data_IF_761594860427
#
_entry.id   IF_761594860427
#
_cell.length_a   1.000
_cell.length_b   1.000
_cell.length_c   1.000
_cell.angle_alpha   90.00
_cell.angle_beta   90.00
_cell.angle_gamma   90.00
#
_symmetry.space_group_name_H-M   'P 1'
#
loop_
_entity.id
_entity.type
_entity.pdbx_description
1 polymer ?
#
# COMPACT_ATOMS: atom_id res chain seq x y z
N UNK A 1 -25.37 31.70 -61.92
CA UNK A 1 -26.31 30.99 -60.78
C UNK A 1 -26.10 29.30 -60.65
N UNK A 2 -26.11 28.65 -61.64
CA UNK A 2 -26.09 27.35 -61.63
C UNK A 2 -24.25 26.96 -61.64
N UNK A 3 -23.88 27.99 -61.93
CA UNK A 3 -22.35 27.60 -62.14
C UNK A 3 -21.25 27.69 -60.89
N UNK A 4 -21.99 28.40 -60.12
CA UNK A 4 -21.96 29.37 -58.39
C UNK A 4 -22.25 28.34 -57.79
N UNK A 5 -23.64 27.25 -57.59
CA UNK A 5 -24.22 26.24 -57.33
C UNK A 5 -23.16 25.54 -57.22
N UNK A 6 -22.68 24.73 -58.68
CA UNK A 6 -21.94 23.49 -58.82
C UNK A 6 -20.55 23.94 -57.97
N UNK A 7 -19.91 24.68 -58.09
CA UNK A 7 -18.85 25.45 -57.46
C UNK A 7 -18.88 24.82 -55.86
N UNK A 8 -20.04 25.52 -55.47
CA UNK A 8 -20.43 24.93 -53.80
C UNK A 8 -20.23 24.03 -53.50
N UNK A 9 -21.60 23.07 -54.39
CA UNK A 9 -21.55 21.48 -53.67
C UNK A 9 -19.79 20.88 -54.36
N UNK A 10 -19.05 21.01 -55.71
CA UNK A 10 -17.89 20.62 -55.35
C UNK A 10 -17.16 21.04 -54.19
N UNK A 11 -16.93 22.32 -53.86
CA UNK A 11 -15.99 22.55 -52.69
C UNK A 11 -16.81 21.37 -51.26
N UNK A 12 -18.04 21.37 -51.08
CA UNK A 12 -18.51 21.13 -49.96
C UNK A 12 -18.49 19.07 -50.11
N UNK A 13 -18.44 18.93 -50.80
CA UNK A 13 -18.08 17.43 -51.64
C UNK A 13 -16.26 17.19 -51.29
N UNK A 14 -15.73 18.22 -51.72
CA UNK A 14 -13.90 17.86 -50.73
C UNK A 14 -14.19 18.43 -49.38
N UNK A 15 -15.13 18.94 -48.72
CA UNK A 15 -14.98 19.15 -47.48
C UNK A 15 -15.36 17.96 -46.99
N UNK A 16 -16.08 17.44 -47.45
CA UNK A 16 -16.67 15.88 -47.35
C UNK A 16 -15.63 14.28 -46.98
N UNK A 17 -15.04 14.87 -48.25
CA UNK A 17 -13.79 13.83 -48.06
C UNK A 17 -12.66 14.36 -46.94
N UNK A 18 -12.60 15.62 -47.11
CA UNK A 18 -11.46 15.95 -45.72
C UNK A 18 -12.00 15.30 -44.60
N UNK A 19 -12.86 15.81 -44.01
CA UNK A 19 -13.90 15.29 -43.20
C UNK A 19 -13.57 13.27 -42.69
N UNK A 20 -13.76 12.40 -43.88
CA UNK A 20 -13.79 11.27 -44.00
C UNK A 20 -12.33 10.93 -43.80
N UNK A 21 -11.56 11.70 -43.79
CA UNK A 21 -9.62 11.39 -43.59
C UNK A 21 -9.50 11.60 -42.00
N UNK A 22 -10.15 12.90 -42.07
CA UNK A 22 -9.59 12.88 -40.37
C UNK A 22 -10.16 11.71 -39.40
N UNK A 23 -11.61 11.85 -39.86
CA UNK A 23 -12.45 10.19 -39.06
C UNK A 23 -11.64 8.90 -38.77
N UNK A 24 -11.04 8.97 -40.32
CA UNK A 24 -10.53 7.24 -40.71
C UNK A 24 -8.79 7.67 -39.90
N UNK A 25 -8.27 8.79 -39.69
CA UNK A 25 -7.34 8.79 -39.18
C UNK A 25 -7.52 9.09 -37.37
N UNK A 26 -8.27 9.56 -37.02
CA UNK A 26 -8.77 9.12 -35.81
C UNK A 26 -9.23 8.08 -35.18
N UNK A 27 -9.77 7.58 -35.98
CA UNK A 27 -10.21 5.88 -35.68
C UNK A 27 -9.45 4.78 -35.73
N UNK A 28 -8.16 4.94 -36.57
CA UNK A 28 -6.79 4.17 -36.35
C UNK A 28 -5.91 4.88 -35.48
N UNK A 29 -5.88 5.58 -34.62
CA UNK A 29 -5.38 6.01 -33.79
C UNK A 29 -5.82 5.55 -32.48
N UNK A 30 -7.35 5.56 -32.34
CA UNK A 30 -7.94 5.07 -31.13
C UNK A 30 -7.76 3.40 -31.03
N UNK A 31 -7.65 2.93 -32.48
CA UNK A 31 -7.48 1.44 -32.38
C UNK A 31 -5.95 0.80 -32.02
N UNK A 32 -5.01 2.06 -32.15
CA UNK A 32 -3.60 1.59 -32.11
C UNK A 32 -3.68 1.78 -30.26
N UNK A 33 -3.57 2.70 -29.95
CA UNK A 33 -4.26 2.99 -28.56
C UNK A 33 -4.71 1.56 -28.01
N UNK A 34 -5.94 1.25 -28.11
CA UNK A 34 -6.84 0.08 -27.85
C UNK A 34 -5.76 -1.36 -27.41
N UNK A 35 -4.74 -1.31 -28.65
CA UNK A 35 -3.70 -2.52 -28.72
C UNK A 35 -3.04 -1.97 -27.81
N UNK A 36 -1.89 -1.21 -27.61
CA UNK A 36 -0.85 -0.28 -26.90
C UNK A 36 -1.75 -0.76 -25.58
N UNK A 37 -2.84 -0.62 -24.55
CA UNK A 37 -3.29 -0.69 -23.70
C UNK A 37 -3.35 -2.47 -23.42
N UNK A 38 -3.94 -2.72 -24.37
CA UNK A 38 -3.68 -4.39 -23.90
C UNK A 38 -2.54 -4.97 -23.69
N UNK A 39 -1.80 -4.50 -24.40
CA UNK A 39 -0.29 -4.99 -24.52
C UNK A 39 0.29 -4.58 -22.82
N UNK A 40 0.05 -3.23 -22.30
CA UNK A 40 0.75 -2.93 -20.98
C UNK A 40 -0.28 -3.45 -20.46
N UNK A 41 -1.62 -3.80 -20.20
CA UNK A 41 -2.22 -4.81 -18.90
C UNK A 41 -1.63 -5.82 -18.62
N UNK A 42 -1.09 -6.93 -19.80
CA UNK A 42 -0.51 -7.89 -20.20
C UNK A 42 0.88 -7.85 -19.29
N UNK A 43 1.43 -6.64 -19.68
CA UNK A 43 3.01 -6.74 -19.19
C UNK A 43 2.93 -6.41 -17.46
N UNK A 44 1.54 -5.84 -17.27
CA UNK A 44 1.31 -5.51 -16.63
C UNK A 44 1.14 -6.97 -15.04
N UNK A 45 0.04 -7.62 -15.42
CA UNK A 45 -0.08 -8.56 -14.90
C UNK A 45 1.03 -9.57 -14.37
N UNK A 46 1.76 -9.77 -16.21
CA UNK A 46 3.14 -10.58 -15.63
C UNK A 46 4.31 -10.09 -14.84
N UNK A 47 4.15 -8.90 -14.65
CA UNK A 47 4.87 -8.29 -13.42
C UNK A 47 4.98 -8.26 -12.03
N UNK A 48 3.16 -8.04 -12.05
CA UNK A 48 2.72 -7.62 -11.08
C UNK A 48 2.53 -9.55 -10.34
N UNK A 49 2.46 -10.75 -10.72
CA UNK A 49 2.83 -12.09 -10.69
C UNK A 49 3.56 -12.32 -10.13
N UNK A 50 5.51 -11.73 -11.02
CA UNK A 50 6.26 -11.90 -10.59
C UNK A 50 6.32 -11.18 -8.86
N UNK A 51 6.15 -10.19 -8.92
CA UNK A 51 6.16 -9.26 -7.55
C UNK A 51 5.39 -10.07 -6.68
N UNK A 52 4.19 -10.33 -6.70
CA UNK A 52 3.26 -11.12 -6.04
C UNK A 52 3.97 -12.82 -5.00
N UNK A 53 4.78 -13.30 -6.56
CA UNK A 53 5.29 -14.59 -5.99
C UNK A 53 6.68 -13.92 -5.21
N UNK A 54 7.51 -13.51 -5.32
CA UNK A 54 8.96 -12.99 -4.85
C UNK A 54 7.48 -12.03 -3.15
N UNK A 55 7.30 -11.29 -2.96
CA UNK A 55 6.62 -10.98 -1.68
C UNK A 55 5.66 -12.17 -0.83
N UNK A 56 5.10 -13.27 -1.56
CA UNK A 56 4.56 -14.34 -0.89
C UNK A 56 6.22 -15.25 -0.21
N UNK A 57 7.16 -15.70 -1.34
CA UNK A 57 8.18 -15.92 -0.90
C UNK A 57 8.97 -15.56 0.54
N UNK A 58 8.82 -14.03 0.18
CA UNK A 58 9.85 -13.46 1.01
C UNK A 58 9.21 -13.30 2.52
N UNK A 59 7.98 -13.47 2.52
CA UNK A 59 6.68 -13.73 3.65
C UNK A 59 7.05 -14.72 4.50
N UNK A 60 7.07 -16.04 3.43
CA UNK A 60 7.36 -17.35 3.82
C UNK A 60 8.68 -17.53 4.55
N UNK A 61 9.54 -16.83 4.05
CA UNK A 61 10.79 -17.04 4.80
C UNK A 61 11.52 -15.79 5.99
N UNK A 62 10.57 -15.29 6.32
CA UNK A 62 10.50 -14.06 7.15
C UNK A 62 9.86 -14.92 8.64
N UNK A 63 8.54 -15.76 8.30
CA UNK A 63 8.20 -16.91 8.69
C UNK A 63 8.90 -17.26 9.86
N UNK A 64 9.95 -18.23 8.48
CA UNK A 64 10.46 -19.66 8.76
C UNK A 64 11.18 -18.74 9.89
N UNK A 65 12.39 -17.71 9.33
CA UNK A 65 13.57 -17.24 10.24
C UNK A 65 12.46 -16.77 11.59
N UNK A 66 11.66 -16.22 11.74
CA UNK A 66 11.32 -16.25 13.27
C UNK A 66 11.02 -17.50 14.19
N UNK A 67 10.36 -18.68 13.38
CA UNK A 67 10.03 -19.46 14.06
C UNK A 67 11.80 -20.25 14.51
N UNK A 68 12.41 -20.39 13.71
CA UNK A 68 13.89 -20.84 14.31
C UNK A 68 14.46 -20.42 15.08
N UNK A 69 13.64 -18.98 15.18
CA UNK A 69 15.25 -17.99 16.15
C UNK A 69 13.95 -17.82 17.54
N UNK A 70 12.78 -18.28 17.40
CA UNK A 70 12.03 -18.77 18.75
C UNK A 70 12.07 -20.01 19.37
N UNK A 71 12.72 -21.03 18.54
CA UNK A 71 13.00 -22.47 18.95
C UNK A 71 13.98 -22.46 19.61
N UNK A 72 15.27 -21.84 18.78
CA UNK A 72 16.82 -21.50 19.69
C UNK A 72 16.91 -21.42 20.99
N UNK A 73 15.81 -20.08 21.22
CA UNK A 73 16.09 -19.56 22.62
C UNK A 73 15.37 -20.74 23.58
N UNK A 74 14.61 -21.88 22.88
CA UNK A 74 13.98 -22.94 23.92
C UNK A 74 15.29 -23.97 24.15
N UNK A 75 16.27 -24.05 23.70
CA UNK A 75 17.36 -25.01 23.94
C UNK A 75 18.56 -25.07 24.70
N UNK A 76 18.60 -23.72 24.97
CA UNK A 76 19.48 -23.09 25.95
C UNK A 76 19.80 -23.53 27.30
N UNK A 77 18.41 -23.82 28.08
CA UNK A 77 18.33 -23.96 29.16
C UNK A 77 18.07 -25.19 29.97
N UNK A 78 17.56 -26.05 29.06
CA UNK A 78 17.34 -27.78 29.41
C UNK A 78 18.54 -28.88 28.85
N UNK A 79 19.85 -28.21 29.82
CA UNK A 79 20.24 -29.52 30.69
C UNK A 79 20.76 -28.99 32.19
N UNK A 80 20.18 -29.10 32.84
CA UNK A 80 20.53 -29.36 34.37
C UNK A 80 19.61 -29.17 35.08
N UNK A 81 19.48 -30.92 36.20
CA UNK A 81 18.47 -30.48 37.46
C UNK A 81 17.30 -30.80 37.29
N UNK A 82 17.13 -32.45 36.93
CA UNK A 82 16.06 -33.16 37.60
C UNK A 82 16.53 -34.06 38.58
N UNK A 83 16.83 -33.65 39.91
CA UNK A 83 16.62 -33.88 41.21
C UNK A 83 16.93 -32.89 41.99
N UNK A 84 16.16 -33.20 43.05
CA UNK A 84 14.89 -33.83 44.07
C UNK A 84 14.10 -32.89 44.83
N UNK A 85 13.24 -32.47 44.72
CA UNK A 85 11.92 -32.45 45.62
C UNK A 85 11.96 -32.14 47.24
N UNK A 86 11.30 -30.78 47.72
CA UNK A 86 10.23 -31.61 48.63
C UNK A 86 9.96 -30.31 49.12
N UNK A 87 8.83 -29.88 48.75
CA UNK A 87 7.49 -29.28 50.40
C UNK A 87 7.41 -27.52 51.12
N UNK A 88 5.93 -27.63 50.21
CA UNK A 88 5.05 -26.96 50.93
C UNK A 88 5.13 -25.54 51.35
N UNK A 89 4.15 -24.57 50.60
CA UNK A 89 2.93 -24.12 51.43
C UNK A 89 3.06 -22.82 51.88
N UNK A 90 1.81 -21.87 51.04
CA UNK A 90 1.17 -21.27 51.37
C UNK A 90 1.16 -19.55 50.68
N UNK A 91 -0.11 -19.24 50.12
CA UNK A 91 -1.28 -18.18 50.23
C UNK A 91 -0.43 -17.00 48.89
N UNK A 92 -1.39 -16.76 48.20
CA UNK A 92 -2.14 -15.47 48.11
C UNK A 92 -1.66 -14.00 48.46
N UNK A 93 -1.26 -13.38 47.41
CA UNK A 93 -2.06 -12.13 47.46
C UNK A 93 -0.75 -10.86 48.32
N UNK A 94 -0.95 -9.60 47.11
CA UNK A 94 0.09 -8.73 46.73
C UNK A 94 0.57 -8.10 48.59
N UNK A 95 1.27 -7.28 48.67
CA UNK A 95 1.40 -5.63 48.26
C UNK A 95 2.80 -5.18 47.81
N UNK A 96 2.55 -4.40 46.50
CA UNK A 96 2.41 -2.77 46.00
C UNK A 96 4.24 -1.99 46.74
N UNK A 97 5.33 -1.61 45.75
CA UNK A 97 5.55 -0.63 45.72
C UNK A 97 6.50 0.32 46.23
N UNK A 98 8.05 0.26 45.56
CA UNK A 98 9.09 1.20 45.96
C UNK A 98 9.82 1.32 47.15
N UNK A 99 11.06 0.96 46.77
CA UNK A 99 12.00 2.34 46.91
C UNK A 99 14.01 1.87 46.56
N UNK A 100 14.40 2.59 45.85
CA UNK A 100 16.09 2.99 45.75
C UNK A 100 17.03 2.21 46.33
N UNK A 101 18.12 1.92 45.74
CA UNK A 101 19.27 2.06 46.41
C UNK A 101 20.48 1.26 45.78
N UNK A 102 20.92 1.41 44.67
CA UNK A 102 22.59 0.99 43.94
C UNK A 102 23.47 0.63 44.72
N UNK A 103 24.04 -0.67 43.85
CA UNK A 103 25.75 -0.48 43.40
C UNK A 103 26.00 -1.18 41.94
N UNK A 104 26.05 -0.81 40.88
CA UNK A 104 27.11 -0.46 40.04
C UNK A 104 28.34 -1.84 40.40
N UNK A 105 28.97 -2.69 38.96
CA UNK A 105 29.65 -2.19 38.18
C UNK A 105 29.83 -3.05 37.28
N UNK A 106 30.45 -2.59 35.64
CA UNK A 106 30.67 -3.26 34.76
C UNK A 106 30.70 -2.62 33.56
N UNK A 107 31.03 -1.57 32.80
CA UNK A 107 30.86 -0.69 31.51
C UNK A 107 31.04 -1.76 30.23
N UNK A 108 30.37 -1.80 29.36
CA UNK A 108 31.25 -1.36 27.52
C UNK A 108 29.64 -1.20 27.13
N UNK A 109 29.52 0.35 26.12
CA UNK A 109 28.49 0.41 25.93
C UNK A 109 28.61 -0.37 24.03
N UNK A 110 27.13 -0.18 23.68
CA UNK A 110 27.16 -0.15 22.04
C UNK A 110 25.84 0.48 22.25
N UNK A 111 25.36 1.46 21.28
CA UNK A 111 23.96 2.20 21.26
C UNK A 111 22.79 1.07 20.98
N UNK A 112 21.97 1.25 22.01
CA UNK A 112 20.58 0.31 21.80
C UNK A 112 19.80 1.05 21.56
N UNK A 113 19.18 1.73 20.45
CA UNK A 113 17.66 1.90 20.41
C UNK A 113 16.87 1.34 21.11
N UNK A 114 15.66 1.52 21.39
CA UNK A 114 14.73 0.91 22.45
C UNK A 114 14.14 0.17 21.36
N UNK A 115 14.43 -1.52 21.45
CA UNK A 115 13.91 -2.48 20.49
C UNK A 115 12.45 -2.59 21.17
N UNK A 116 11.57 -1.76 20.70
CA UNK A 116 9.72 -2.18 20.97
C UNK A 116 10.10 -3.67 21.01
N UNK A 117 9.43 -4.28 22.10
CA UNK A 117 9.44 -6.06 22.56
C UNK A 117 7.67 -5.77 22.26
N UNK A 118 7.44 -6.35 20.79
CA UNK A 118 6.02 -6.44 21.19
C UNK A 118 5.80 -7.80 21.64
N UNK A 119 4.58 -8.16 22.19
CA UNK A 119 4.17 -9.33 22.89
C UNK A 119 3.60 -10.34 21.90
N UNK A 120 4.12 -11.82 22.31
CA UNK A 120 3.84 -12.87 21.15
C UNK A 120 2.42 -12.87 20.83
N UNK A 121 1.60 -12.49 21.63
CA UNK A 121 0.10 -12.36 21.28
C UNK A 121 -0.91 -11.67 20.39
N UNK A 122 -0.01 -10.28 20.52
CA UNK A 122 -0.23 -9.14 19.78
C UNK A 122 0.16 -9.58 18.26
N UNK A 123 1.24 -10.09 18.20
CA UNK A 123 2.02 -10.23 16.74
C UNK A 123 0.74 -11.88 15.90
N UNK A 124 0.23 -12.55 17.10
CA UNK A 124 -0.12 -13.86 16.19
C UNK A 124 -1.78 -13.70 16.26
N UNK A 125 -2.31 -12.24 16.87
CA UNK A 125 -3.63 -11.95 16.63
C UNK A 125 -3.76 -11.21 15.35
N UNK A 126 -2.37 -10.36 15.33
CA UNK A 126 -2.78 -9.36 14.00
C UNK A 126 -2.97 -10.25 12.76
N UNK A 127 -1.63 -11.35 12.73
CA UNK A 127 -1.41 -12.58 11.73
C UNK A 127 -2.66 -13.01 11.22
N UNK A 128 -3.44 -13.54 12.49
CA UNK A 128 -4.53 -14.31 12.51
C UNK A 128 -5.92 -13.56 11.61
N UNK A 129 -5.82 -12.26 12.02
CA UNK A 129 -6.77 -11.47 11.55
C UNK A 129 -6.66 -10.79 9.83
N UNK A 130 -5.64 -10.84 9.54
CA UNK A 130 -5.13 -10.71 8.06
C UNK A 130 -5.38 -12.24 7.04
N UNK A 131 -5.28 -13.08 7.84
CA UNK A 131 -5.98 -14.44 7.33
C UNK A 131 -6.98 -13.94 6.47
N UNK A 132 -7.83 -14.25 7.66
CA UNK A 132 -9.50 -13.66 7.44
C UNK A 132 -10.01 -12.80 6.54
N UNK A 133 -9.00 -11.77 5.93
CA UNK A 133 -9.25 -10.31 5.46
C UNK A 133 -9.22 -10.98 4.28
N UNK A 134 -8.08 -12.05 3.96
CA UNK A 134 -7.85 -11.95 2.12
C UNK A 134 -8.86 -12.56 1.15
N UNK A 135 -9.49 -13.58 2.13
CA UNK A 135 -10.90 -14.21 1.83
C UNK A 135 -11.91 -13.32 1.41
N UNK A 136 -12.00 -12.25 1.91
CA UNK A 136 -13.01 -10.76 1.18
C UNK A 136 -12.59 -9.85 0.45
N UNK A 137 -11.37 -9.92 0.27
CA UNK A 137 -10.83 -8.96 -1.25
C UNK A 137 -10.84 -9.53 -2.39
N UNK A 138 -11.17 -11.05 -2.79
CA UNK A 138 -11.18 -11.55 -4.38
C UNK A 138 -11.90 -10.98 -5.07
N UNK A 139 -13.41 -11.05 -4.06
CA UNK A 139 -15.00 -10.68 -4.39
C UNK A 139 -14.93 -9.35 -4.74
N UNK A 140 -14.22 -8.64 -4.42
CA UNK A 140 -14.22 -7.04 -4.64
C UNK A 140 -13.34 -6.45 -6.00
N UNK A 141 -12.23 -6.88 -6.63
CA UNK A 141 -11.40 -6.34 -7.13
C UNK A 141 -11.98 -6.33 -8.80
N UNK A 142 -13.36 -7.14 -8.73
CA UNK A 142 -13.96 -6.86 -10.51
C UNK A 142 -15.33 -5.84 -10.64
N UNK A 143 -15.63 -5.40 -9.15
CA UNK A 143 -16.10 -3.97 -9.27
C UNK A 143 -15.68 -2.75 -9.38
N UNK A 144 -14.75 -2.67 -9.46
CA UNK A 144 -13.35 -1.58 -9.11
C UNK A 144 -12.91 -1.33 -11.03
N UNK A 145 -13.03 -2.37 -11.59
CA UNK A 145 -12.33 -2.20 -12.88
C UNK A 145 -12.90 -0.91 -14.00
N UNK A 146 -14.40 -0.84 -13.72
CA UNK A 146 -15.25 -0.38 -14.78
C UNK A 146 -15.45 0.88 -14.71
N UNK A 147 -15.36 1.73 -13.78
CA UNK A 147 -15.20 3.38 -13.75
C UNK A 147 -13.98 4.06 -13.98
N UNK A 148 -12.93 3.74 -14.40
CA UNK A 148 -12.31 4.99 -15.37
C UNK A 148 -12.56 4.97 -16.55
N UNK A 149 -13.08 5.95 -16.89
CA UNK A 149 -13.83 6.44 -18.60
C UNK A 149 -13.97 7.53 -18.55
N UNK A 150 -13.53 9.01 -18.35
CA UNK A 150 -13.68 9.79 -18.60
C UNK A 150 -12.49 11.11 -17.82
N UNK A 151 -11.76 11.49 -19.00
CA UNK A 151 -10.91 12.83 -18.78
C UNK A 151 -9.65 12.95 -19.34
N UNK A 152 -9.41 13.26 -20.56
CA UNK A 152 -8.35 14.04 -21.50
C UNK A 152 -7.37 14.62 -21.31
N UNK A 153 -6.39 14.34 -22.36
CA UNK A 153 -4.91 14.62 -22.57
C UNK A 153 -4.47 15.83 -21.96
N UNK A 154 -3.48 16.19 -20.91
CA UNK A 154 -2.47 17.23 -21.12
C UNK A 154 -1.43 16.48 -20.24
N UNK A 155 -0.19 16.46 -20.91
CA UNK A 155 1.19 16.70 -20.32
C UNK A 155 1.95 15.63 -18.98
N UNK A 156 3.13 15.44 -19.27
CA UNK A 156 3.77 14.53 -18.31
C UNK A 156 4.49 15.33 -17.24
N UNK A 157 3.93 14.61 -16.10
CA UNK A 157 4.68 14.43 -14.85
C UNK A 157 3.92 13.07 -13.65
N UNK A 158 4.77 12.49 -13.19
CA UNK A 158 3.97 11.17 -12.41
C UNK A 158 2.97 11.34 -11.88
N UNK A 159 2.09 10.16 -11.64
CA UNK A 159 0.84 10.58 -10.82
C UNK A 159 0.64 10.57 -9.95
N UNK A 160 0.71 12.02 -9.38
CA UNK A 160 0.66 12.63 -7.74
C UNK A 160 -0.61 11.63 -7.49
N UNK A 161 0.16 10.65 -6.34
CA UNK A 161 -0.55 9.96 -5.50
C UNK A 161 -1.66 10.44 -4.40
N UNK A 162 -2.56 10.51 -4.12
CA UNK A 162 -3.38 11.14 -3.23
C UNK A 162 -2.70 11.68 -2.06
N UNK A 163 -1.91 10.83 -1.40
CA UNK A 163 -0.48 10.63 0.06
C UNK A 163 -0.19 12.32 -0.39
N UNK A 164 1.04 12.43 -1.53
CA UNK A 164 1.56 13.15 -2.07
C UNK A 164 0.73 14.25 -2.24
N UNK A 165 -0.37 14.77 -3.08
CA UNK A 165 -1.13 15.48 -3.06
C UNK A 165 -1.38 16.28 -1.74
N UNK A 166 -1.52 15.16 -0.75
CA UNK A 166 -1.95 15.92 0.73
C UNK A 166 -1.05 16.11 1.42
N UNK A 167 0.10 15.87 1.11
CA UNK A 167 1.58 16.01 1.72
C UNK A 167 2.08 17.63 0.86
N UNK A 168 1.58 17.97 -0.19
CA UNK A 168 2.30 18.96 -0.64
C UNK A 168 1.38 20.32 -0.42
N UNK A 169 0.31 19.82 -0.24
CA UNK A 169 -0.48 21.13 0.26
C UNK A 169 -0.58 21.19 1.56
N UNK A 170 -0.09 20.82 2.60
CA UNK A 170 0.36 20.38 3.83
C UNK A 170 1.37 21.48 3.61
N UNK A 171 2.87 20.88 2.86
CA UNK A 171 4.44 22.34 2.48
C UNK A 171 3.95 23.36 2.10
N UNK A 172 2.48 23.77 1.41
CA UNK A 172 2.55 24.61 1.16
C UNK A 172 1.51 25.89 2.24
N UNK A 173 1.14 25.16 3.18
CA UNK A 173 0.65 26.12 4.44
C UNK A 173 -0.75 25.57 4.89
N UNK A 174 -1.47 24.60 3.83
CA UNK A 174 -2.80 24.35 3.82
C UNK A 174 -3.44 23.66 5.05
N UNK A 175 -4.62 24.08 5.83
CA UNK A 175 -5.03 23.49 7.18
C UNK A 175 -5.42 21.89 6.76
N UNK A 176 -5.51 21.16 7.29
CA UNK A 176 -5.89 19.83 7.39
C UNK A 176 -7.54 19.74 6.80
N UNK A 177 -8.37 20.93 7.41
CA UNK A 177 -9.66 21.29 6.59
C UNK A 177 -9.99 21.43 5.32
N UNK A 178 -8.84 22.52 4.94
CA UNK A 178 -8.84 22.68 3.81
C UNK A 178 -8.53 21.65 2.08
N UNK A 179 -7.09 20.89 2.69
CA UNK A 179 -6.90 19.81 2.14
C UNK A 179 -8.17 18.49 1.87
N UNK A 180 -9.06 18.30 3.33
CA UNK A 180 -9.73 17.07 3.14
C UNK A 180 -11.13 17.85 2.21
N UNK A 181 -11.23 19.20 2.32
CA UNK A 181 -12.33 19.71 1.32
C UNK A 181 -11.69 19.61 -0.18
N UNK A 182 -10.65 19.65 -0.16
CA UNK A 182 -9.93 19.93 -1.93
C UNK A 182 -9.67 18.94 -1.91
N UNK A 183 -9.59 17.26 -1.49
CA UNK A 183 -9.14 16.25 -2.28
C UNK A 183 -10.88 15.06 -1.48
N UNK A 184 -11.96 16.03 -1.29
CA UNK A 184 -12.88 14.98 -0.95
C UNK A 184 -12.98 14.38 -0.05
N UNK A 185 -11.90 14.07 0.95
CA UNK A 185 -11.79 13.34 2.09
C UNK A 185 -11.81 13.78 3.47
N UNK A 186 -12.19 13.11 4.82
CA UNK A 186 -12.58 12.93 5.89
C UNK A 186 -11.30 14.05 6.35
N UNK A 187 -11.27 15.04 7.50
CA UNK A 187 -10.78 15.95 8.16
C UNK A 187 -9.70 14.96 9.18
N UNK A 188 -10.21 13.86 9.41
CA UNK A 188 -9.52 13.25 10.20
C UNK A 188 -8.93 12.22 9.59
N UNK A 189 -9.05 11.95 8.23
CA UNK A 189 -8.37 11.23 7.34
C UNK A 189 -7.15 11.55 6.79
N UNK A 190 -7.31 12.98 6.80
CA UNK A 190 -6.16 13.90 5.90
C UNK A 190 -5.72 14.11 6.98
N UNK A 191 -5.69 14.13 8.53
CA UNK A 191 -4.97 14.73 10.18
C UNK A 191 -3.82 13.09 10.37
N UNK A 192 -4.82 12.17 10.19
CA UNK A 192 -4.15 10.62 10.11
C UNK A 192 -2.64 10.71 9.38
N UNK A 193 -3.33 11.14 7.89
CA UNK A 193 -2.94 10.80 6.97
C UNK A 193 -1.22 11.81 6.87
N UNK A 194 -1.10 13.37 7.61
CA UNK A 194 -0.31 13.74 7.53
C UNK A 194 0.49 13.79 9.08
N UNK A 195 -0.30 13.13 10.03
CA UNK A 195 0.93 12.62 10.96
C UNK A 195 1.54 11.90 10.70
N UNK A 196 1.34 10.53 9.98
CA UNK A 196 1.81 9.52 10.19
C UNK A 196 3.32 9.58 8.74
N UNK A 197 3.50 10.49 8.15
CA UNK A 197 4.15 11.27 7.17
C UNK A 197 4.91 12.14 7.49
N UNK A 198 4.66 12.54 8.89
CA UNK A 198 5.79 13.36 10.01
C UNK A 198 6.73 13.03 10.69
#
# INVERSE_FOLDING_TARGET
MTIILIAVLFILQLLSFYFLIILNTKLAKFKDLEKKQERLMREMDDTISVYLAEMKDENDRLIQELQRVSKSETQTNAVEQEEQIVRQQEKEQQPSLTKEGSTVDGSIGLDQEPRVYVPKNIVANAYSRQQQSGAKAEAKVVHSARQASEATEKEEAKPVTLEQQAINLAKQGKTSEEIAKQLQKGKTEIELLLKFHN
#
